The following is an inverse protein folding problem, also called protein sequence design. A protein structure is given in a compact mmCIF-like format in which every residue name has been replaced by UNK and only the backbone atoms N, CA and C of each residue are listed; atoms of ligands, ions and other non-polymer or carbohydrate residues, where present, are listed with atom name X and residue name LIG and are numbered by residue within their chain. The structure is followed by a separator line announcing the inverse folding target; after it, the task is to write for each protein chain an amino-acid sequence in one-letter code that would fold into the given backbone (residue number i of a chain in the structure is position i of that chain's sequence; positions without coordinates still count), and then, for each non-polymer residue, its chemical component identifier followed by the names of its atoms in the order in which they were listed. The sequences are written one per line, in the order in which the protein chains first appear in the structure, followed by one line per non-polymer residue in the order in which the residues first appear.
data_IF_363981110974
#
_entry.id   IF_363981110974
#
_cell.length_a   1.000
_cell.length_b   1.000
_cell.length_c   1.000
_cell.angle_alpha   90.00
_cell.angle_beta   90.00
_cell.angle_gamma   90.00
#
_symmetry.space_group_name_H-M   'P 1'
#
loop_
_entity.id
_entity.type
_entity.pdbx_description
1 polymer ?
#
# COMPACT_ATOMS: atom_id res chain seq x y z
N UNK A 1 -15.78 17.67 10.84
CA UNK A 1 -15.81 16.40 9.51
C UNK A 1 -16.12 15.62 9.31
N UNK A 2 -15.47 14.57 10.51
CA UNK A 2 -16.24 13.14 10.68
C UNK A 2 -17.21 12.71 10.24
N UNK A 3 -18.29 13.50 9.84
CA UNK A 3 -19.57 13.12 9.76
C UNK A 3 -20.07 13.35 8.09
N UNK A 4 -18.85 13.79 7.61
CA UNK A 4 -19.15 13.78 5.94
C UNK A 4 -18.45 12.41 5.22
N UNK A 5 -19.07 12.22 4.58
CA UNK A 5 -19.36 11.04 3.86
C UNK A 5 -17.62 10.74 2.89
N UNK A 6 -17.52 11.77 2.13
CA UNK A 6 -16.40 11.55 1.42
C UNK A 6 -15.20 12.18 2.08
N UNK A 7 -14.70 12.05 3.67
CA UNK A 7 -14.09 12.15 3.97
C UNK A 7 -13.26 10.81 4.15
N UNK A 8 -13.90 10.01 4.43
CA UNK A 8 -13.75 8.60 5.18
C UNK A 8 -12.73 7.93 3.78
N UNK A 9 -13.31 7.75 2.57
CA UNK A 9 -12.40 6.97 1.30
C UNK A 9 -10.92 7.92 1.06
N UNK A 10 -10.94 9.33 1.22
CA UNK A 10 -9.80 10.23 0.77
C UNK A 10 -9.17 10.14 2.33
N UNK A 11 -9.10 9.92 3.06
CA UNK A 11 -8.40 9.53 4.83
C UNK A 11 -7.67 8.51 4.76
N UNK A 12 -8.28 7.36 4.09
CA UNK A 12 -7.62 5.65 4.12
C UNK A 12 -6.88 5.89 2.95
N UNK A 13 -6.92 6.54 1.65
CA UNK A 13 -6.56 6.67 0.70
C UNK A 13 -4.97 7.27 0.71
N UNK A 14 -5.07 8.43 1.20
CA UNK A 14 -3.75 9.26 1.90
C UNK A 14 -2.63 8.06 3.47
N UNK A 15 -3.56 7.31 3.97
CA UNK A 15 -2.71 6.80 4.49
C UNK A 15 -1.99 5.69 3.92
N UNK A 16 -2.38 5.23 2.96
CA UNK A 16 -1.39 4.47 1.79
C UNK A 16 -0.40 4.78 1.42
N UNK A 17 -0.36 6.26 0.91
CA UNK A 17 0.57 7.15 0.70
C UNK A 17 1.57 7.51 1.96
N UNK A 18 1.42 7.85 3.14
CA UNK A 18 1.63 7.97 4.60
C UNK A 18 2.59 6.80 4.73
N UNK A 19 1.80 5.92 4.70
CA UNK A 19 2.51 4.03 4.54
C UNK A 19 4.02 3.99 3.87
N UNK A 20 3.70 4.32 2.39
CA UNK A 20 5.08 4.51 2.01
C UNK A 20 5.83 5.26 1.96
N UNK A 21 5.92 6.41 2.30
CA UNK A 21 6.72 7.36 2.72
C UNK A 21 7.37 7.22 3.62
N UNK A 22 6.86 6.28 5.35
CA UNK A 22 7.28 6.30 6.19
C UNK A 22 8.27 4.88 5.62
N UNK A 23 7.81 4.12 4.70
CA UNK A 23 8.67 2.53 4.36
C UNK A 23 10.12 2.83 3.48
N UNK A 24 9.52 4.53 2.45
CA UNK A 24 11.06 4.71 1.93
C UNK A 24 11.85 5.28 2.37
N UNK A 25 11.45 6.18 3.72
CA UNK A 25 11.74 6.87 4.76
C UNK A 25 12.94 6.17 5.53
N UNK A 26 12.46 4.69 6.00
CA UNK A 26 13.39 3.77 6.65
C UNK A 26 14.22 2.88 5.38
N UNK A 27 13.70 2.76 4.66
CA UNK A 27 14.33 2.65 2.60
C UNK A 27 15.87 2.77 3.26
N UNK A 28 15.86 4.65 3.02
CA UNK A 28 16.92 5.28 2.74
C UNK A 28 17.84 5.28 3.94
N UNK A 29 17.15 5.35 5.14
CA UNK A 29 18.46 5.82 6.50
C UNK A 29 18.77 4.51 6.55
N UNK A 30 17.94 2.72 6.41
CA UNK A 30 19.06 1.93 6.62
C UNK A 30 19.90 1.85 5.12
N UNK A 31 20.01 1.93 3.98
CA UNK A 31 20.79 2.51 3.04
C UNK A 31 22.24 3.34 3.51
N UNK A 32 21.87 4.22 4.26
CA UNK A 32 22.70 5.26 4.66
C UNK A 32 23.54 4.98 5.73
N UNK A 33 23.48 3.91 6.12
CA UNK A 33 23.85 3.14 7.68
C UNK A 33 23.32 3.15 8.76
N UNK A 34 21.97 3.83 9.11
CA UNK A 34 21.11 4.40 9.97
C UNK A 34 20.32 3.55 10.92
N UNK A 35 20.70 2.15 10.37
CA UNK A 35 19.53 0.92 10.66
C UNK A 35 18.81 1.26 12.41
N UNK A 36 19.89 1.46 12.99
CA UNK A 36 19.60 1.40 14.95
C UNK A 36 18.56 2.88 14.91
N UNK A 37 18.73 3.57 14.48
CA UNK A 37 17.75 5.13 14.63
C UNK A 37 15.90 4.52 14.21
N UNK A 38 15.74 4.05 13.22
CA UNK A 38 14.43 3.79 13.01
C UNK A 38 14.06 3.09 13.84
N UNK A 39 15.00 2.30 14.48
CA UNK A 39 13.57 0.65 14.93
C UNK A 39 12.46 1.65 15.52
N UNK A 40 12.87 2.67 16.33
CA UNK A 40 11.78 2.94 17.44
C UNK A 40 10.34 3.55 16.78
N UNK A 41 10.75 4.11 16.02
CA UNK A 41 9.86 4.62 14.75
C UNK A 41 9.01 3.74 13.97
N UNK A 42 9.99 2.66 13.69
CA UNK A 42 9.37 1.32 13.10
C UNK A 42 8.09 0.67 14.04
N UNK A 43 8.92 0.16 15.10
CA UNK A 43 8.10 -0.33 16.23
C UNK A 43 6.57 0.07 16.44
N UNK A 44 6.68 2.05 16.56
CA UNK A 44 5.74 2.17 16.68
C UNK A 44 4.56 2.27 15.17
N UNK A 45 4.96 2.34 14.52
CA UNK A 45 4.88 2.23 12.79
C UNK A 45 3.78 0.76 13.06
N UNK A 46 4.38 -0.11 13.31
CA UNK A 46 4.21 -1.20 12.87
C UNK A 46 3.03 -2.00 14.09
N UNK A 47 3.02 -0.79 15.71
CA UNK A 47 1.71 -0.81 16.10
C UNK A 47 0.93 -0.62 15.92
N UNK A 48 0.51 1.01 15.41
CA UNK A 48 -0.24 1.72 14.17
C UNK A 48 -1.23 1.12 13.36
N UNK A 49 -0.09 0.01 12.45
CA UNK A 49 -0.63 -0.25 11.66
C UNK A 49 -0.08 -1.70 11.06
N UNK A 50 -0.18 -2.89 11.67
CA UNK A 50 0.15 -4.05 12.46
C UNK A 50 -0.21 -4.86 10.88
N UNK A 51 -0.87 -4.26 10.16
CA UNK A 51 -1.07 -5.46 8.69
C UNK A 51 -0.42 -5.00 7.44
N UNK A 52 0.71 -4.07 7.51
CA UNK A 52 1.73 -3.16 6.97
C UNK A 52 3.08 -4.29 6.41
N UNK A 53 2.85 -5.02 5.96
CA UNK A 53 3.84 -5.78 5.86
C UNK A 53 5.34 -5.20 5.36
N UNK A 54 5.31 -4.09 4.18
CA UNK A 54 6.18 -2.98 3.96
C UNK A 54 7.26 -2.38 5.19
N UNK A 55 6.33 -2.32 6.09
CA UNK A 55 6.42 -1.57 7.42
C UNK A 55 7.45 -3.07 8.11
N UNK A 56 6.72 -4.01 8.50
CA UNK A 56 7.73 -5.32 9.02
C UNK A 56 8.67 -5.40 7.77
N UNK A 57 8.96 -5.43 7.13
CA UNK A 57 10.05 -5.49 5.69
C UNK A 57 11.07 -4.91 6.57
N UNK A 58 10.75 -3.60 7.03
CA UNK A 58 12.06 -2.76 7.16
C UNK A 58 12.38 -2.75 8.75
N UNK A 59 11.19 -3.41 9.63
CA UNK A 59 11.66 -2.86 11.04
C UNK A 59 12.69 -4.32 10.99
N UNK A 60 12.23 -5.54 10.26
CA UNK A 60 12.69 -6.96 10.47
C UNK A 60 14.45 -6.85 9.75
N UNK A 61 14.62 -6.14 8.68
CA UNK A 61 15.66 -5.70 8.14
C UNK A 61 16.56 -4.75 9.14
N UNK A 62 16.12 -3.71 10.22
CA UNK A 62 16.54 -2.36 10.93
C UNK A 62 17.12 -3.40 11.83
N UNK A 63 16.77 -4.42 12.76
CA UNK A 63 16.87 -4.95 13.62
C UNK A 63 18.39 -6.09 13.21
N UNK A 64 18.19 -6.46 12.03
CA UNK A 64 19.13 -7.55 11.37
C UNK A 64 20.32 -7.12 10.84
N UNK A 65 20.34 -5.54 10.75
CA UNK A 65 21.58 -4.93 10.22
C UNK A 65 22.21 -4.17 11.44
N UNK A 66 21.53 -4.24 12.72
CA UNK A 66 21.83 -3.84 13.98
C UNK A 66 22.33 -4.54 14.58
N UNK A 67 22.69 -5.57 14.02
CA UNK A 67 23.36 -7.42 14.96
C UNK A 67 22.25 -7.46 15.95
N UNK A 68 20.84 -7.09 15.93
CA UNK A 68 20.08 -8.32 16.79
C UNK A 68 19.16 -9.17 15.57
N UNK A 69 19.81 -10.14 15.56
CA UNK A 69 19.22 -11.16 14.72
C UNK A 69 17.76 -12.31 15.08
N UNK A 70 18.31 -11.98 16.65
CA UNK A 70 17.25 -12.87 17.24
C UNK A 70 15.75 -11.97 17.53
N UNK A 71 15.96 -10.69 17.65
CA UNK A 71 14.98 -9.81 17.56
C UNK A 71 14.27 -9.37 16.42
N UNK A 72 15.08 -9.58 15.25
CA UNK A 72 14.73 -9.61 13.95
C UNK A 72 13.49 -10.55 13.35
N UNK A 73 13.85 -11.82 13.86
CA UNK A 73 13.39 -13.42 13.69
C UNK A 73 12.08 -13.14 14.72
N UNK A 74 12.28 -12.75 16.27
CA UNK A 74 10.95 -12.31 17.00
C UNK A 74 10.07 -11.55 16.04
N UNK A 75 10.53 -10.65 15.57
CA UNK A 75 9.66 -9.88 14.87
C UNK A 75 9.10 -10.14 13.55
N UNK A 76 9.36 -11.22 12.77
CA UNK A 76 8.86 -12.13 11.89
C UNK A 76 7.80 -12.69 12.72
N UNK A 77 8.15 -13.64 13.47
CA UNK A 77 6.82 -14.76 14.46
C UNK A 77 5.82 -13.73 14.32
N UNK A 78 5.91 -12.24 15.20
CA UNK A 78 5.13 -11.89 15.70
C UNK A 78 4.15 -11.42 14.45
N UNK A 79 4.53 -11.05 13.58
CA UNK A 79 3.80 -10.25 12.54
C UNK A 79 2.90 -11.63 11.91
N UNK A 80 3.88 -12.81 11.81
CA UNK A 80 3.45 -14.07 10.88
C UNK A 80 2.07 -14.44 11.72
N UNK A 81 2.23 -13.91 13.40
CA UNK A 81 1.06 -14.56 14.71
C UNK A 81 -0.30 -13.74 13.56
N UNK A 82 0.47 -12.25 14.03
CA UNK A 82 -0.84 -11.52 13.80
C UNK A 82 -1.67 -11.49 12.34
N UNK A 83 -0.68 -11.95 11.40
CA UNK A 83 -1.71 -11.75 10.22
C UNK A 83 -2.28 -13.34 9.94
N UNK A 84 -1.92 -14.23 10.41
CA UNK A 84 -2.99 -15.36 10.64
C UNK A 84 -3.62 -15.56 11.94
N UNK A 85 -3.95 -14.72 12.72
CA UNK A 85 -5.09 -14.65 13.53
C UNK A 85 -6.05 -14.26 13.67
N UNK A 86 -5.73 -12.58 12.92
CA UNK A 86 -6.44 -11.88 13.05
C UNK A 86 -6.98 -11.74 11.18
N UNK A 87 -6.25 -11.94 10.11
CA UNK A 87 -6.78 -12.20 8.70
C UNK A 87 -6.77 -13.54 7.73
N UNK A 88 -6.26 -14.57 8.68
CA UNK A 88 -6.27 -16.17 8.28
C UNK A 88 -5.02 -15.94 7.13
N UNK A 89 -4.59 -14.98 6.92
CA UNK A 89 -3.30 -14.76 5.51
C UNK A 89 -2.26 -15.51 6.22
N UNK A 90 -1.04 -15.74 5.55
CA UNK A 90 0.52 -15.63 5.22
C UNK A 90 1.06 -14.75 4.83
N UNK A 91 2.31 -14.51 5.19
CA UNK A 91 3.62 -13.84 5.40
C UNK A 91 3.50 -13.75 3.64
N UNK A 92 3.51 -12.85 3.25
CA UNK A 92 3.83 -12.48 1.59
C UNK A 92 5.61 -13.05 1.51
N UNK A 93 5.91 -13.02 -0.33
CA UNK A 93 6.91 -13.41 -0.08
C UNK A 93 8.04 -12.88 -0.01
N UNK A 94 8.22 -11.53 -0.14
CA UNK A 94 8.95 -10.26 0.82
C UNK A 94 9.31 -10.47 1.92
N UNK A 95 8.40 -11.17 2.76
CA UNK A 95 8.79 -11.36 3.88
C UNK A 95 9.17 -12.87 4.49
N UNK A 96 8.73 -13.68 4.06
CA UNK A 96 9.20 -14.69 3.65
C UNK A 96 10.75 -14.96 3.31
N UNK A 97 10.87 -14.74 2.08
CA UNK A 97 12.45 -14.52 1.67
C UNK A 97 13.18 -14.03 2.46
N UNK A 98 12.97 -12.87 3.44
CA UNK A 98 13.78 -12.15 4.30
C UNK A 98 13.91 -12.75 5.19
N UNK A 99 12.60 -13.89 5.62
CA UNK A 99 13.10 -14.66 7.00
C UNK A 99 13.79 -15.63 6.07
N UNK A 100 13.90 -16.23 5.40
CA UNK A 100 14.64 -17.26 4.97
C UNK A 100 16.40 -16.78 4.92
N UNK A 101 16.48 -15.55 4.57
CA UNK A 101 17.86 -14.69 4.53
C UNK A 101 18.66 -14.29 6.23
N UNK A 102 17.78 -14.38 7.07
CA UNK A 102 18.23 -13.95 8.24
C UNK A 102 18.09 -15.42 8.98
N UNK A 103 17.87 -16.59 9.02
CA UNK A 103 18.11 -18.04 9.39
C UNK A 103 19.28 -18.16 8.99
N UNK A 104 19.72 -18.45 7.98
CA UNK A 104 21.22 -18.79 6.86
C UNK A 104 22.20 -17.76 6.86
N UNK A 105 21.74 -16.41 7.84
CA UNK A 105 22.62 -15.54 7.99
C UNK A 105 23.66 -14.83 6.75
N UNK A 106 22.62 -14.67 6.34
CA UNK A 106 22.87 -14.12 4.47
C UNK A 106 23.27 -12.37 5.09
N UNK A 107 23.87 -11.84 4.02
CA UNK A 107 23.74 -10.46 3.71
C UNK A 107 22.82 -10.21 3.33
N UNK A 108 22.57 -8.74 3.55
CA UNK A 108 21.48 -8.11 3.01
C UNK A 108 21.99 -7.07 1.84
N UNK A 109 21.79 -6.43 1.26
CA UNK A 109 21.99 -5.61 0.26
C UNK A 109 20.82 -4.35 0.43
N UNK A 110 20.79 -3.37 1.25
CA UNK A 110 20.03 -2.52 1.24
C UNK A 110 20.11 -1.28 0.54
N UNK A 111 21.14 -1.32 -0.09
CA UNK A 111 21.67 -0.16 -0.52
C UNK A 111 21.05 -0.44 -2.13
N UNK A 112 20.94 -1.84 -2.98
CA UNK A 112 20.22 -2.39 -3.91
C UNK A 112 18.55 -2.26 -3.41
N UNK A 113 18.52 -2.98 -2.24
CA UNK A 113 17.27 -2.73 -2.03
C UNK A 113 16.46 -1.79 -2.52
N UNK A 114 16.33 -0.17 -1.45
CA UNK A 114 16.24 0.94 -2.16
C UNK A 114 16.01 1.72 -3.51
N UNK A 115 17.31 1.25 -3.90
CA UNK A 115 17.01 1.76 -5.45
C UNK A 115 16.35 0.97 -6.40
N UNK A 116 15.79 -0.54 -5.85
CA UNK A 116 14.96 -0.82 -6.61
C UNK A 116 13.89 -0.55 -5.99
N UNK A 117 13.22 -0.14 -5.00
CA UNK A 117 12.09 0.39 -5.00
C UNK A 117 11.33 1.91 -5.45
N UNK A 118 12.83 2.38 -5.28
CA UNK A 118 12.81 3.92 -6.08
C UNK A 118 12.56 3.96 -7.63
N UNK A 119 13.32 2.88 -8.07
CA UNK A 119 12.68 2.81 -9.65
C UNK A 119 11.59 2.47 -10.28
N UNK A 120 10.86 1.42 -9.29
CA UNK A 120 9.67 1.12 -9.18
C UNK A 120 8.88 1.90 -8.77
N UNK A 121 9.08 3.10 -8.59
CA UNK A 121 7.98 4.30 -7.73
C UNK A 121 8.27 5.22 -9.07
N UNK A 122 9.25 5.27 -9.34
CA UNK A 122 10.09 6.40 -10.77
C UNK A 122 8.68 5.83 -12.04
N UNK A 123 8.95 4.71 -12.30
CA UNK A 123 8.47 3.93 -13.64
C UNK A 123 6.53 4.40 -13.37
N UNK A 124 5.70 4.36 -11.79
CA UNK A 124 4.67 4.68 -11.72
C UNK A 124 4.32 6.30 -11.93
N UNK A 125 5.53 7.36 -11.68
CA UNK A 125 5.35 8.53 -11.74
C UNK A 125 5.54 9.09 -13.43
N UNK A 126 6.25 8.25 -13.90
CA UNK A 126 6.38 8.73 -15.30
C UNK A 126 5.30 8.28 -16.11
N UNK A 127 4.53 7.13 -15.98
CA UNK A 127 3.23 6.54 -16.56
C UNK A 127 2.15 7.41 -16.16
N UNK A 128 2.33 8.73 -14.90
CA UNK A 128 1.12 10.22 -14.74
C UNK A 128 1.24 10.92 -15.36
N UNK A 129 2.33 10.96 -16.19
CA UNK A 129 3.10 12.19 -16.65
C UNK A 129 3.31 12.11 -18.51
N UNK A 130 2.69 12.60 -18.76
CA UNK A 130 2.70 12.58 -20.47
C UNK A 130 3.52 13.15 -21.01
N UNK A 131 4.22 13.24 -22.23
CA UNK A 131 5.23 13.98 -22.87
C UNK A 131 5.02 15.50 -22.80
N UNK A 132 3.44 15.55 -22.96
CA UNK A 132 3.65 17.64 -22.35
C UNK A 132 3.90 18.02 -21.49
N UNK A 133 3.99 17.19 -20.29
CA UNK A 133 4.10 17.53 -18.91
C UNK A 133 2.96 17.66 -18.22
N UNK A 134 1.59 17.11 -18.84
CA UNK A 134 0.60 17.27 -18.40
C UNK A 134 0.09 15.85 -17.58
N UNK A 135 -0.60 15.99 -16.46
CA UNK A 135 -0.88 14.58 -16.24
C UNK A 135 -1.95 14.23 -17.06
N UNK A 136 -1.15 12.44 -16.99
CA UNK A 136 -2.35 11.28 -18.01
C UNK A 136 -3.71 11.88 -16.75
N UNK A 137 -4.39 11.05 -18.12
CA UNK A 137 -5.76 10.71 -17.03
C UNK A 137 -6.15 9.62 -17.20
N UNK A 138 -6.28 8.52 -15.69
CA UNK A 138 -6.76 7.28 -15.58
C UNK A 138 -8.03 6.99 -16.42
N UNK A 139 -8.08 5.76 -16.84
CA UNK A 139 -9.57 5.33 -17.57
C UNK A 139 -9.64 4.05 -16.82
N UNK A 140 -11.21 3.79 -16.78
CA UNK A 140 -11.46 2.21 -16.53
C UNK A 140 -11.60 1.54 -17.65
N UNK A 141 -11.62 0.94 -17.95
CA UNK A 141 -12.23 0.28 -19.17
C UNK A 141 -12.70 -0.99 -18.72
N UNK A 142 -13.89 -0.95 -19.43
CA UNK A 142 -14.95 -2.30 -19.17
C UNK A 142 -14.07 -2.76 -20.23
N UNK A 143 -13.81 -4.62 -20.06
CA UNK A 143 -14.11 -5.23 -20.62
C UNK A 143 -14.54 -6.12 -21.90
N UNK A 144 -16.42 -5.95 -21.12
CA UNK A 144 -17.39 -6.79 -21.70
C UNK A 144 -17.58 -5.76 -23.17
N UNK A 145 -17.69 -4.38 -22.92
CA UNK A 145 -18.10 -3.30 -23.50
C UNK A 145 -17.18 -2.61 -24.23
N UNK A 146 -15.91 -2.48 -23.98
CA UNK A 146 -15.11 -1.71 -24.51
C UNK A 146 -14.95 -0.11 -23.59
N UNK A 147 -16.28 0.42 -22.91
CA UNK A 147 -16.48 1.52 -22.38
C UNK A 147 -15.00 2.11 -21.66
N UNK A 148 -14.56 3.22 -21.84
CA UNK A 148 -13.40 3.92 -21.24
C UNK A 148 -14.23 4.89 -20.56
N UNK A 149 -14.23 4.91 -18.59
CA UNK A 149 -14.83 5.84 -18.20
C UNK A 149 -13.30 6.65 -18.01
N UNK A 150 -13.20 8.07 -18.03
CA UNK A 150 -11.75 8.60 -17.44
C UNK A 150 -12.33 9.39 -15.79
N UNK A 151 -11.27 9.26 -15.16
CA UNK A 151 -11.12 9.70 -13.76
C UNK A 151 -10.75 11.11 -13.86
N UNK A 152 -12.04 11.94 -13.68
CA UNK A 152 -11.59 13.24 -13.65
C UNK A 152 -11.67 13.93 -12.48
N UNK A 153 -12.06 13.59 -11.25
CA UNK A 153 -11.38 14.15 -10.22
C UNK A 153 -11.14 13.57 -9.19
N UNK A 154 -10.85 14.29 -7.88
CA UNK A 154 -10.22 13.41 -6.86
C UNK A 154 -10.77 11.94 -6.45
N UNK A 155 -12.02 12.14 -6.52
CA UNK A 155 -12.59 10.85 -6.30
C UNK A 155 -13.45 10.29 -6.87
N UNK A 156 -13.90 9.44 -7.71
CA UNK A 156 -14.61 8.63 -8.53
C UNK A 156 -15.54 7.57 -7.73
N UNK A 157 -16.43 8.10 -7.85
CA UNK A 157 -18.06 7.50 -7.20
C UNK A 157 -18.54 6.18 -8.42
N UNK A 158 -18.32 4.68 -7.68
CA UNK A 158 -18.80 4.20 -8.41
C UNK A 158 -20.42 3.21 -7.45
N UNK A 159 -21.13 2.77 -8.36
CA UNK A 159 -22.66 2.79 -8.13
C UNK A 159 -23.76 2.20 -8.64
N UNK A 160 -24.87 1.82 -8.25
CA UNK A 160 -26.16 1.76 -8.99
C UNK A 160 -27.05 3.22 -9.28
N UNK A 161 -26.59 3.69 -8.16
CA UNK A 161 -27.75 4.82 -8.30
C UNK A 161 -27.04 6.11 -9.43
N UNK A 162 -27.73 6.58 -9.78
CA UNK A 162 -27.37 7.57 -11.50
C UNK A 162 -26.49 8.86 -10.67
N UNK A 163 -26.65 9.43 -9.09
CA UNK A 163 -25.83 10.05 -8.48
C UNK A 163 -24.55 9.82 -8.22
N UNK A 164 -23.53 8.60 -8.77
CA UNK A 164 -21.97 7.97 -8.80
C UNK A 164 -21.99 8.46 -10.46
N UNK A 165 -20.73 8.50 -10.07
CA UNK A 165 -19.92 9.18 -11.23
C UNK A 165 -19.81 8.27 -12.40
N UNK A 166 -19.59 6.83 -11.99
CA UNK A 166 -19.77 5.74 -12.65
C UNK A 166 -20.89 5.09 -12.28
N UNK A 167 -22.37 4.78 -13.09
CA UNK A 167 -23.23 4.19 -12.78
C UNK A 167 -23.30 2.51 -13.23
N UNK A 168 -23.59 2.01 -12.49
CA UNK A 168 -23.25 0.17 -13.01
C UNK A 168 -24.87 -0.26 -12.49
N UNK A 169 -26.01 -0.04 -13.48
CA UNK A 169 -27.16 -0.73 -13.82
C UNK A 169 -27.97 -2.11 -12.77
N UNK A 170 -26.77 -2.74 -12.85
CA UNK A 170 -26.71 -4.29 -12.30
C UNK A 170 -27.64 -4.23 -10.69
N UNK A 171 -28.43 -4.84 -10.85
CA UNK A 171 -28.83 -4.96 -9.39
C UNK A 171 -28.08 -5.32 -8.38
N UNK A 172 -27.48 -6.58 -8.34
CA UNK A 172 -26.45 -7.29 -7.01
C UNK A 172 -25.50 -6.14 -7.23
N UNK A 173 -25.34 -4.73 -7.74
CA UNK A 173 -24.01 -3.51 -7.07
C UNK A 173 -24.86 -3.04 -6.08
N UNK A 174 -24.41 -1.94 -5.28
CA UNK A 174 -24.11 -1.72 -3.82
C UNK A 174 -25.09 -0.02 -4.94
N UNK A 175 -25.88 0.45 -4.10
CA UNK A 175 -26.23 1.72 -3.93
C UNK A 175 -25.28 2.78 -4.32
N UNK A 176 -23.94 2.50 -3.64
CA UNK A 176 -23.07 3.85 -3.43
C UNK A 176 -21.74 2.04 -3.11
N UNK A 177 -20.51 1.52 -4.02
CA UNK A 177 -20.51 0.24 -3.48
C UNK A 177 -18.57 0.83 -3.82
N UNK A 178 -18.37 1.41 -4.62
CA UNK A 178 -16.20 1.85 -4.37
C UNK A 178 -16.70 3.11 -4.58
N UNK A 179 -15.17 3.75 -4.27
CA UNK A 179 -14.93 4.90 -5.02
C UNK A 179 -13.13 4.78 -4.75
N UNK A 180 -12.75 5.45 -6.58
CA UNK A 180 -11.26 5.17 -6.81
C UNK A 180 -10.51 6.63 -6.58
N UNK A 181 -10.15 6.47 -5.21
CA UNK A 181 -9.27 8.12 -5.09
C UNK A 181 -7.85 8.57 -5.63
N UNK A 182 -7.33 9.48 -5.96
CA UNK A 182 -6.94 10.06 -6.62
C UNK A 182 -5.93 10.88 -5.64
N UNK A 183 -5.13 10.12 -4.84
CA UNK A 183 -4.27 10.69 -3.62
C UNK A 183 -3.35 11.96 -4.74
N UNK A 184 -2.84 11.95 -5.75
CA UNK A 184 -1.83 12.60 -6.95
C UNK A 184 -0.58 11.97 -6.65
N UNK A 185 -0.42 10.87 -5.89
CA UNK A 185 0.40 9.68 -5.91
C UNK A 185 0.04 8.50 -6.68
N UNK A 186 -1.23 7.93 -6.60
CA UNK A 186 -1.57 6.22 -6.07
C UNK A 186 -2.92 7.04 -6.44
N UNK A 187 -3.97 5.86 -7.14
CA UNK A 187 -5.13 5.74 -7.54
C UNK A 187 -5.23 4.44 -6.33
N UNK A 188 -6.40 4.69 -4.95
CA UNK A 188 -6.50 3.87 -4.05
C UNK A 188 -8.22 3.43 -4.65
N UNK A 189 -8.24 2.57 -4.87
CA UNK A 189 -10.24 1.76 -4.66
C UNK A 189 -10.26 1.59 -3.29
N UNK A 190 -11.59 1.97 -2.87
CA UNK A 190 -12.20 1.38 -1.42
C UNK A 190 -13.76 0.80 -1.69
N UNK A 191 -13.60 -0.19 -0.84
CA UNK A 191 -15.41 -0.66 -0.93
C UNK A 191 -15.76 -0.03 0.13
N UNK A 192 -17.04 0.75 -0.35
CA UNK A 192 -17.52 1.07 0.60
C UNK A 192 -18.60 0.37 1.72
N UNK A 193 -18.08 -0.65 1.86
CA UNK A 193 -18.65 -1.72 2.43
C UNK A 193 -20.08 -2.48 1.59
N UNK A 194 -19.52 -2.62 0.47
CA UNK A 194 -20.79 -2.79 0.01
C UNK A 194 -21.35 -4.66 -0.41
N UNK A 195 -22.28 -4.95 -0.68
CA UNK A 195 -22.91 -6.15 -0.64
C UNK A 195 -21.65 -7.67 -1.12
N UNK A 196 -21.45 -7.67 -2.22
CA UNK A 196 -20.49 -8.35 -2.66
C UNK A 196 -18.82 -8.09 -2.83
N UNK A 197 -18.15 -7.32 -2.16
CA UNK A 197 -17.16 -6.74 -1.93
C UNK A 197 -16.75 -6.27 -3.68
N UNK A 198 -15.31 -5.59 -3.44
CA UNK A 198 -15.26 -5.06 -4.57
C UNK A 198 -13.80 -6.09 -4.49
N UNK A 199 -13.33 -6.46 -6.29
CA UNK A 199 -12.25 -7.51 -6.44
C UNK A 199 -11.08 -6.93 -7.39
N UNK A 200 -9.98 -6.93 -7.31
CA UNK A 200 -8.87 -6.18 -7.83
C UNK A 200 -7.72 -7.02 -8.22
#
# INVERSE_FOLDING_TARGET
LRDFQFVEPFATALVEDKVLAHTAKAEAEIACGRASAVIAELEALTFEHPYREPLWTQLITAYYLSDRQSDALGAYRRVKTTLADDLRIDPGPTLRALNERILRQQPLDAKKSAKTTAAGTVTVLDQRTMASGQQAVAYLHDIASGRGYPLQAAATRIGRLHDNDIVLDSANVSRHHAVIVDTGTNYVINDLRSSNGVHV
#
